data_IF_757598236356
#
_entry.id   IF_757598236356
#
_cell.length_a   1.000
_cell.length_b   1.000
_cell.length_c   1.000
_cell.angle_alpha   90.00
_cell.angle_beta   90.00
_cell.angle_gamma   90.00
#
_symmetry.space_group_name_H-M   'P 1'
#
loop_
_entity.id
_entity.type
_entity.pdbx_description
1 polymer ?
#
# COMPACT_ATOMS: atom_id res chain seq x y z
N UNK A 1 57.77 19.12 -3.45
CA UNK A 1 57.15 20.31 -2.83
C UNK A 1 55.42 20.20 -4.34
N UNK A 2 54.63 18.99 -5.21
CA UNK A 2 53.92 19.51 -5.85
C UNK A 2 53.12 18.36 -6.07
N UNK A 3 53.26 16.80 -5.60
CA UNK A 3 52.23 15.82 -5.98
C UNK A 3 51.26 15.32 -4.88
N UNK A 4 52.14 15.16 -3.32
CA UNK A 4 51.24 14.95 -2.48
C UNK A 4 49.52 15.59 -2.10
N UNK A 5 49.67 16.89 -2.36
CA UNK A 5 48.41 17.72 -2.25
C UNK A 5 47.40 17.44 -3.46
N UNK A 6 47.26 17.34 -4.27
CA UNK A 6 46.41 16.86 -5.78
C UNK A 6 46.02 15.54 -5.23
N UNK A 7 46.58 14.30 -4.86
CA UNK A 7 45.89 13.24 -4.35
C UNK A 7 44.95 13.32 -3.09
N UNK A 8 44.65 14.58 -2.19
CA UNK A 8 44.23 14.73 -1.48
C UNK A 8 42.98 15.22 -1.74
N UNK A 9 42.92 16.16 -2.45
CA UNK A 9 41.46 16.85 -3.12
C UNK A 9 40.69 16.18 -3.98
N UNK A 10 41.10 15.45 -4.94
CA UNK A 10 40.68 14.29 -5.85
C UNK A 10 39.83 13.23 -4.81
N UNK A 11 40.18 12.67 -3.60
CA UNK A 11 40.02 11.81 -3.05
C UNK A 11 38.95 12.12 -2.19
N UNK A 12 39.00 13.64 -1.25
CA UNK A 12 37.54 14.40 -0.36
C UNK A 12 36.72 14.80 -1.71
N UNK A 13 37.26 14.98 -2.73
CA UNK A 13 35.44 14.81 -4.02
C UNK A 13 34.73 13.66 -3.73
N UNK A 14 35.55 12.47 -4.09
CA UNK A 14 34.90 11.54 -3.97
C UNK A 14 34.43 10.91 -3.54
N UNK A 15 34.32 10.94 -1.96
CA UNK A 15 33.54 10.54 -0.39
C UNK A 15 32.06 11.10 -0.35
N UNK A 16 32.42 12.51 -0.91
CA UNK A 16 30.80 13.74 -0.65
C UNK A 16 29.87 13.07 -1.56
N UNK A 17 30.29 12.54 -2.82
CA UNK A 17 29.21 11.80 -3.62
C UNK A 17 28.80 10.63 -3.58
N UNK A 18 29.20 9.84 -2.85
CA UNK A 18 29.22 8.76 -2.61
C UNK A 18 27.99 8.77 -1.19
N UNK A 19 28.27 9.73 -0.37
CA UNK A 19 27.46 9.89 1.02
C UNK A 19 25.90 10.28 0.84
N UNK A 20 26.06 10.99 -0.62
CA UNK A 20 24.48 11.58 -1.47
C UNK A 20 24.19 10.53 -2.24
N UNK A 21 24.65 9.71 -2.49
CA UNK A 21 23.77 8.35 -2.96
C UNK A 21 23.00 7.54 -1.88
N UNK A 22 23.69 6.76 -0.85
CA UNK A 22 23.63 5.99 0.04
C UNK A 22 22.05 6.47 0.92
N UNK A 23 21.49 7.74 1.04
CA UNK A 23 20.20 8.54 1.38
C UNK A 23 18.98 8.22 0.59
N UNK A 24 19.26 7.91 -0.64
CA UNK A 24 18.16 7.91 -1.56
C UNK A 24 17.56 6.42 -1.70
N UNK A 25 17.97 5.31 -0.74
CA UNK A 25 16.95 4.18 -0.54
C UNK A 25 16.78 3.65 0.62
N UNK A 26 16.42 5.17 1.72
CA UNK A 26 15.56 5.03 2.18
C UNK A 26 13.91 4.07 1.94
N UNK A 27 13.73 2.92 2.02
CA UNK A 27 12.61 2.35 2.00
C UNK A 27 11.37 3.34 1.70
N UNK A 28 10.77 4.01 0.72
CA UNK A 28 9.49 5.15 0.92
C UNK A 28 8.95 4.35 2.12
N UNK A 29 8.32 5.08 3.39
CA UNK A 29 7.31 4.83 3.82
C UNK A 29 6.17 4.49 2.81
N UNK A 30 5.79 2.99 3.10
CA UNK A 30 5.05 2.57 1.98
C UNK A 30 3.57 3.36 2.88
N UNK A 31 3.14 4.31 2.39
CA UNK A 31 2.21 4.68 2.64
C UNK A 31 1.43 4.16 3.39
N UNK A 32 1.27 3.89 4.80
CA UNK A 32 0.16 3.58 5.02
C UNK A 32 -1.75 3.95 4.81
N UNK A 33 -1.66 3.44 3.43
CA UNK A 33 -2.86 3.70 3.22
C UNK A 33 -4.01 3.67 4.30
N UNK A 34 -4.62 4.58 4.69
CA UNK A 34 -5.26 4.57 6.35
C UNK A 34 -6.63 3.90 5.58
N UNK A 35 -6.60 2.68 5.98
CA UNK A 35 -7.42 1.40 5.87
C UNK A 35 -8.68 2.25 6.65
N UNK A 36 -9.77 2.68 6.20
CA UNK A 36 -11.12 2.51 6.29
C UNK A 36 -11.85 1.26 6.85
N UNK A 37 -12.38 1.73 8.21
CA UNK A 37 -12.95 0.36 8.52
C UNK A 37 -14.16 0.58 8.24
N UNK A 38 -15.21 -0.98 7.91
CA UNK A 38 -16.31 -1.01 7.62
C UNK A 38 -16.76 -2.11 8.58
N UNK A 39 -18.33 -2.09 8.88
CA UNK A 39 -18.59 -3.24 9.52
C UNK A 39 -20.12 -3.66 8.27
N UNK A 40 -20.05 -5.15 8.64
CA UNK A 40 -21.04 -5.57 7.39
C UNK A 40 -22.26 -5.05 8.26
N UNK A 41 -23.62 -4.68 7.66
CA UNK A 41 -25.10 -4.34 7.64
C UNK A 41 -25.77 -5.68 7.91
N UNK A 42 -25.47 -6.84 6.97
CA UNK A 42 -26.51 -7.99 6.92
C UNK A 42 -25.17 -8.89 6.79
N UNK A 43 -25.49 -10.35 6.27
CA UNK A 43 -24.59 -11.37 5.71
C UNK A 43 -24.17 -10.57 4.18
N UNK A 44 -23.02 -10.59 3.74
CA UNK A 44 -22.25 -9.76 2.32
C UNK A 44 -21.87 -10.74 2.04
N UNK A 45 -22.10 -10.41 0.33
CA UNK A 45 -21.29 -11.48 -0.45
C UNK A 45 -19.97 -11.13 -1.15
N UNK A 46 -19.05 -11.80 -0.74
CA UNK A 46 -18.15 -11.35 -1.31
C UNK A 46 -16.97 -11.88 -2.38
N UNK A 47 -16.73 -11.21 -3.38
CA UNK A 47 -16.57 -11.06 -4.95
C UNK A 47 -15.17 -11.19 -4.97
N UNK A 48 -14.33 -12.27 -6.41
CA UNK A 48 -13.06 -11.60 -6.63
C UNK A 48 -12.95 -10.55 -7.63
N UNK A 49 -13.98 -10.23 -7.85
CA UNK A 49 -13.60 -8.79 -8.41
C UNK A 49 -14.88 -7.26 -8.19
N UNK A 50 -14.94 -6.10 -8.46
CA UNK A 50 -15.67 -5.27 -8.00
C UNK A 50 -17.13 -5.24 -8.97
N UNK A 51 -17.61 -6.07 -9.32
CA UNK A 51 -18.65 -6.09 -10.04
C UNK A 51 -19.53 -6.95 -9.79
N UNK A 52 -21.01 -7.00 -9.84
CA UNK A 52 -21.96 -7.92 -9.49
C UNK A 52 -21.69 -9.69 -10.58
N UNK A 53 -21.61 -9.45 -11.32
CA UNK A 53 -21.26 -10.47 -12.54
C UNK A 53 -20.00 -11.80 -11.74
N UNK A 54 -18.90 -10.82 -10.77
CA UNK A 54 -17.96 -11.89 -10.24
C UNK A 54 -18.27 -12.73 -9.67
N UNK A 55 -18.00 -14.34 -10.14
CA UNK A 55 -17.80 -15.56 -9.03
C UNK A 55 -17.67 -14.55 -7.58
N UNK A 56 -18.64 -15.69 -6.84
CA UNK A 56 -19.19 -15.37 -5.33
C UNK A 56 -18.00 -16.18 -4.54
N UNK A 57 -16.79 -15.90 -3.91
CA UNK A 57 -15.86 -16.14 -3.07
C UNK A 57 -16.39 -17.39 -1.96
N UNK A 58 -16.75 -16.37 -1.20
CA UNK A 58 -17.76 -16.64 0.24
C UNK A 58 -18.71 -15.49 0.59
N UNK A 59 -19.06 -15.41 1.52
CA UNK A 59 -20.25 -14.75 3.05
C UNK A 59 -19.41 -14.28 3.88
N UNK A 60 -19.72 -12.70 3.78
CA UNK A 60 -19.16 -12.35 5.84
C UNK A 60 -20.54 -12.54 6.55
N UNK A 61 -20.41 -12.89 7.71
CA UNK A 61 -21.79 -12.22 8.59
C UNK A 61 -22.02 -11.12 9.02
N UNK A 62 -23.33 -10.90 9.11
CA UNK A 62 -23.49 -9.52 9.76
C UNK A 62 -22.71 -9.06 11.23
N UNK A 63 -22.72 -8.14 10.76
CA UNK A 63 -21.61 -7.29 12.08
C UNK A 63 -20.12 -7.43 12.02
N UNK A 64 -19.19 -8.14 10.96
CA UNK A 64 -18.04 -8.52 10.45
C UNK A 64 -17.57 -7.22 10.26
N UNK A 65 -16.82 -6.62 10.71
CA UNK A 65 -16.01 -5.56 10.90
C UNK A 65 -14.49 -6.32 10.12
N UNK A 66 -14.29 -5.81 9.11
CA UNK A 66 -12.99 -5.27 8.57
C UNK A 66 -12.12 -4.13 7.85
N UNK A 67 -11.27 -4.11 7.29
CA UNK A 67 -10.51 -2.84 6.94
C UNK A 67 -10.48 -2.85 5.49
N UNK A 68 -10.68 -1.63 4.57
CA UNK A 68 -10.35 -1.88 3.07
C UNK A 68 -9.46 0.12 2.89
N UNK A 69 -8.79 -0.11 1.52
CA UNK A 69 -8.21 0.72 0.75
C UNK A 69 -8.71 1.25 -0.18
N UNK A 70 -9.56 1.02 -1.28
CA UNK A 70 -9.98 0.67 -2.27
C UNK A 70 -11.53 0.68 -2.43
N UNK A 71 -11.69 1.71 -3.25
CA UNK A 71 -13.43 1.89 -3.69
C UNK A 71 -13.21 1.52 -5.42
N UNK A 72 -14.10 1.13 -5.69
CA UNK A 72 -14.71 0.92 -7.04
C UNK A 72 -15.97 0.32 -7.41
N UNK A 73 -16.56 1.00 -8.24
CA UNK A 73 -17.80 0.34 -8.65
C UNK A 73 -19.12 0.07 -7.63
N UNK A 74 -18.91 0.57 -6.51
CA UNK A 74 -20.03 0.23 -5.55
C UNK A 74 -19.59 -0.14 -4.74
N UNK A 75 -18.17 -1.12 -4.66
CA UNK A 75 -17.56 -1.88 -3.94
C UNK A 75 -16.49 -1.76 -3.51
N UNK A 76 -15.85 -2.23 -2.18
CA UNK A 76 -14.57 -1.99 -1.34
C UNK A 76 -14.23 -3.09 -1.37
N UNK A 77 -12.51 -3.10 -1.51
CA UNK A 77 -11.30 -4.28 -1.24
C UNK A 77 -11.71 -4.52 -0.02
N UNK A 78 -11.81 -6.10 0.62
CA UNK A 78 -11.05 -6.59 1.83
C UNK A 78 -9.12 -5.49 1.93
N UNK A 79 -8.65 -5.03 2.90
CA UNK A 79 -7.44 -4.71 3.39
C UNK A 79 -6.56 -5.89 2.57
N UNK A 80 -5.70 -5.96 2.18
CA UNK A 80 -4.17 -6.72 2.30
C UNK A 80 -5.08 -7.97 1.17
N UNK A 81 -6.10 -7.74 0.49
CA UNK A 81 -6.51 -8.90 -0.84
C UNK A 81 -7.52 -8.41 -1.93
N UNK A 82 -7.65 -9.12 -2.51
CA UNK A 82 -8.25 -8.86 -3.89
C UNK A 82 -9.34 -8.91 -4.06
N UNK A 83 -10.40 -9.27 -2.66
CA UNK A 83 -11.72 -9.70 -2.70
C UNK A 83 -12.49 -8.22 -2.33
N UNK A 84 -13.60 -8.37 -3.03
CA UNK A 84 -14.45 -7.08 -3.01
C UNK A 84 -15.90 -7.37 -2.70
N UNK A 85 -16.57 -6.41 -1.64
CA UNK A 85 -17.44 -6.31 -1.04
C UNK A 85 -18.50 -5.05 -1.03
N UNK A 86 -19.79 -5.06 -1.43
CA UNK A 86 -20.34 -4.12 -1.26
C UNK A 86 -20.70 -2.98 -0.89
N UNK A 87 -20.79 -1.65 -1.03
CA UNK A 87 -20.98 -0.82 -0.20
C UNK A 87 -22.08 -0.44 0.21
N UNK A 88 -23.29 -0.75 -0.64
CA UNK A 88 -24.34 -1.55 -0.08
C UNK A 88 -24.38 -2.51 1.07
N UNK A 89 -23.50 -3.07 1.58
CA UNK A 89 -23.73 -4.24 2.64
C UNK A 89 -23.03 -3.87 3.83
N UNK A 90 -22.50 -2.37 3.67
CA UNK A 90 -21.58 -2.26 5.13
C UNK A 90 -21.88 -0.90 5.47
N UNK A 91 -21.52 -0.55 6.63
CA UNK A 91 -21.54 0.54 7.34
C UNK A 91 -20.15 1.51 7.80
#
# INVERSE_FOLDING_TARGET
MSASIKLFLANYKLTNLAAALVCAVLPLPAQADSGHQAQTTKAAIVRSCPNRLCPVVQTLPKGRKFYWILAKNGFVNIADSTLWVSTADIK
#
